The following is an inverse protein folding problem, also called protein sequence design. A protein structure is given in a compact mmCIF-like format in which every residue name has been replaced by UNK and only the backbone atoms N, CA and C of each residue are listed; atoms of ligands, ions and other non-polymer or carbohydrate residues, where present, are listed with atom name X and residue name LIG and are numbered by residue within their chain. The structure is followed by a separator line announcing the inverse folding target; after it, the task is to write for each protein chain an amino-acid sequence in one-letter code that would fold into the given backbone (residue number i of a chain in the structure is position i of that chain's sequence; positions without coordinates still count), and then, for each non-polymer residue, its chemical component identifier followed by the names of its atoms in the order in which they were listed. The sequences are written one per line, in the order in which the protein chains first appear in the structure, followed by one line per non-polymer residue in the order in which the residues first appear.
data_IF_950822485744
#
_entry.id   IF_950822485744
#
_cell.length_a   1.000
_cell.length_b   1.000
_cell.length_c   1.000
_cell.angle_alpha   90.00
_cell.angle_beta   90.00
_cell.angle_gamma   90.00
#
_symmetry.space_group_name_H-M   'P 1'
#
loop_
_entity.id
_entity.type
_entity.pdbx_description
1 polymer ?
#
# COMPACT_ATOMS: atom_id res chain seq x y z
N UNK A 1 9.88 3.11 -13.48
CA UNK A 1 8.56 3.40 -13.61
C UNK A 1 7.57 2.88 -12.86
N UNK A 2 7.77 1.78 -11.74
CA UNK A 2 6.98 1.95 -10.45
C UNK A 2 7.59 3.06 -9.32
N UNK A 3 8.68 2.89 -8.95
CA UNK A 3 9.57 3.41 -8.36
C UNK A 3 8.96 4.86 -8.37
N UNK A 4 9.34 5.65 -9.47
CA UNK A 4 9.20 6.78 -10.16
C UNK A 4 8.10 7.44 -9.94
N UNK A 5 6.79 6.85 -9.70
CA UNK A 5 5.12 6.49 -10.21
C UNK A 5 4.96 6.77 -8.68
N UNK A 6 5.51 6.15 -7.56
CA UNK A 6 5.03 6.42 -6.45
C UNK A 6 5.39 7.51 -5.54
N UNK A 7 7.02 7.46 -6.05
CA UNK A 7 7.30 8.95 -5.46
C UNK A 7 7.03 10.12 -6.15
N UNK A 8 6.49 10.23 -7.48
CA UNK A 8 6.16 11.52 -7.69
C UNK A 8 4.59 11.62 -7.28
N UNK A 9 3.70 10.51 -6.65
CA UNK A 9 2.28 10.90 -6.11
C UNK A 9 2.74 11.32 -4.86
N UNK A 10 3.54 10.94 -3.93
CA UNK A 10 3.78 11.03 -2.91
C UNK A 10 4.56 12.81 -2.47
N UNK A 11 5.00 12.86 -3.92
CA UNK A 11 5.56 14.88 -3.90
C UNK A 11 4.71 15.44 -3.92
N UNK A 12 3.76 14.99 -4.45
CA UNK A 12 1.99 15.75 -4.58
C UNK A 12 1.28 15.74 -3.89
N UNK A 13 1.64 14.91 -2.07
CA UNK A 13 0.64 14.54 -1.31
C UNK A 13 -0.60 13.47 -1.37
N UNK A 14 -0.39 12.87 -2.41
CA UNK A 14 -1.05 12.21 -2.62
C UNK A 14 -0.67 10.44 -2.26
N UNK A 15 -2.18 9.93 -1.94
CA UNK A 15 -1.55 7.95 -1.91
C UNK A 15 -1.84 7.33 -3.04
N UNK A 16 -1.35 5.85 -3.21
CA UNK A 16 -1.12 4.88 -4.08
C UNK A 16 -1.79 3.83 -4.00
N UNK A 17 -3.30 3.33 -4.85
CA UNK A 17 -3.70 2.00 -4.70
C UNK A 17 -2.78 1.46 -5.72
N UNK A 18 -1.84 0.12 -5.08
CA UNK A 18 -1.33 -0.49 -5.58
C UNK A 18 -2.64 -2.36 -5.72
N UNK A 19 -2.85 -2.69 -7.02
CA UNK A 19 -3.73 -3.38 -7.01
C UNK A 19 -3.20 -4.70 -7.47
N UNK A 20 -3.09 -5.65 -6.60
CA UNK A 20 -2.60 -7.22 -6.68
C UNK A 20 -3.48 -8.14 -6.44
N UNK A 21 -3.87 -8.80 -7.67
CA UNK A 21 -4.75 -10.16 -7.56
C UNK A 21 -5.05 -11.16 -6.80
N UNK A 22 -3.25 -11.22 -6.09
CA UNK A 22 -3.19 -12.84 -5.64
C UNK A 22 -2.77 -12.79 -4.06
N UNK A 23 -3.45 -12.74 -3.38
CA UNK A 23 -3.55 -12.86 -2.19
C UNK A 23 -2.24 -13.97 -1.23
N UNK A 24 -1.76 -14.66 -2.24
CA UNK A 24 -0.57 -15.79 -1.79
C UNK A 24 0.67 -15.14 -1.86
N UNK A 25 0.52 -14.11 -2.72
CA UNK A 25 1.59 -13.43 -2.92
C UNK A 25 1.80 -12.19 -2.44
N UNK A 26 0.75 -11.61 -1.97
CA UNK A 26 0.39 -9.56 -1.75
C UNK A 26 2.10 -8.96 -0.54
N UNK A 27 1.64 -9.89 0.73
CA UNK A 27 3.34 -9.57 1.27
C UNK A 27 4.74 -9.77 0.32
N UNK A 28 5.00 -10.48 -0.62
CA UNK A 28 6.22 -10.52 -1.30
C UNK A 28 5.73 -9.38 -2.35
N UNK A 29 4.96 -8.81 -2.77
CA UNK A 29 4.88 -7.62 -3.83
C UNK A 29 4.99 -6.59 -2.49
N UNK A 30 4.34 -6.27 -1.37
CA UNK A 30 4.48 -5.52 -0.24
C UNK A 30 6.13 -5.16 -0.06
N UNK A 31 6.35 -6.55 -0.02
CA UNK A 31 8.28 -6.47 -0.13
C UNK A 31 8.46 -5.86 -0.67
N UNK A 32 8.43 -6.02 -1.99
CA UNK A 32 9.15 -5.54 -2.90
C UNK A 32 9.14 -3.91 -3.08
N UNK A 33 7.74 -3.61 -2.80
CA UNK A 33 7.42 -2.00 -2.85
C UNK A 33 8.45 -1.50 -1.77
N UNK A 34 8.49 -2.07 -0.99
CA UNK A 34 8.87 -1.66 0.14
C UNK A 34 10.48 -1.26 0.20
N UNK A 35 11.25 -2.06 -0.49
CA UNK A 35 12.97 -2.07 -0.99
C UNK A 35 13.49 -1.38 -2.36
N UNK A 36 11.70 -0.97 -2.89
CA UNK A 36 11.94 -0.41 -4.36
C UNK A 36 11.73 1.39 -3.53
N UNK A 37 10.95 1.50 -2.80
CA UNK A 37 10.47 3.00 -2.20
C UNK A 37 10.73 2.76 -0.59
N UNK A 38 11.83 2.81 0.08
CA UNK A 38 12.11 2.62 1.62
C UNK A 38 11.39 3.88 2.13
N UNK A 39 11.40 4.66 1.75
CA UNK A 39 10.63 5.99 2.31
C UNK A 39 8.90 6.17 2.57
N UNK A 40 8.31 4.82 1.55
CA UNK A 40 6.50 4.85 1.50
C UNK A 40 6.52 3.75 2.51
N UNK A 41 5.47 4.32 3.52
CA UNK A 41 4.83 3.34 4.33
C UNK A 41 3.56 2.39 3.30
N UNK A 42 3.71 1.14 3.58
CA UNK A 42 3.36 0.48 2.99
C UNK A 42 2.49 -0.72 3.82
N UNK A 43 0.47 -0.29 3.60
CA UNK A 43 0.08 -1.13 4.26
C UNK A 43 -0.49 -2.41 3.30
N UNK A 44 -0.97 -3.66 3.73
CA UNK A 44 -1.86 -4.57 2.70
C UNK A 44 -3.19 -4.59 3.29
N UNK A 45 -4.35 -4.90 2.39
CA UNK A 45 -5.56 -4.95 2.63
C UNK A 45 -6.20 -6.00 1.48
N UNK A 46 -7.02 -6.91 2.17
CA UNK A 46 -7.44 -7.87 0.64
C UNK A 46 -8.46 -8.09 1.54
N UNK A 47 -9.28 -9.36 0.58
CA UNK A 47 -10.44 -9.04 1.25
C UNK A 47 -11.16 -10.57 2.34
N UNK A 48 -9.65 -11.91 1.93
CA UNK A 48 -9.32 -12.79 2.92
C UNK A 48 -9.06 -11.71 4.60
N UNK A 49 -8.82 -10.97 4.50
CA UNK A 49 -8.44 -10.56 5.94
C UNK A 49 -10.17 -10.49 6.61
N UNK A 50 -9.53 -10.54 8.15
CA UNK A 50 -11.20 -10.21 9.20
C UNK A 50 -11.40 -8.87 8.92
N UNK A 51 -12.64 -9.07 9.10
CA UNK A 51 -13.25 -7.65 8.49
C UNK A 51 -13.03 -6.13 8.87
N UNK A 52 -12.93 -6.88 10.63
CA UNK A 52 -12.40 -5.66 11.80
C UNK A 52 -11.24 -5.15 10.86
N UNK A 53 -10.23 -6.01 11.06
CA UNK A 53 -8.59 -5.84 10.32
C UNK A 53 -8.45 -4.83 9.47
N UNK A 54 -9.30 -5.45 8.46
CA UNK A 54 -10.07 -4.83 7.04
C UNK A 54 -9.91 -3.31 6.85
N UNK A 55 -11.19 -3.30 7.91
CA UNK A 55 -11.99 -1.51 8.48
C UNK A 55 -10.60 -0.67 8.87
N UNK A 56 -10.08 -1.17 9.88
CA UNK A 56 -8.46 -0.40 10.39
C UNK A 56 -7.49 -0.07 9.44
N UNK A 57 -6.86 -1.05 8.34
CA UNK A 57 -6.27 -0.86 7.23
C UNK A 57 -6.56 0.21 6.27
N UNK A 58 -8.01 -0.20 6.19
CA UNK A 58 -8.96 1.01 4.84
C UNK A 58 -8.84 2.10 5.79
N UNK A 59 -9.40 2.68 6.96
CA UNK A 59 -9.39 3.61 7.67
C UNK A 59 -8.03 4.86 7.84
N UNK A 60 -7.31 3.59 8.37
CA UNK A 60 -5.29 4.40 8.30
C UNK A 60 -5.10 4.60 6.99
N UNK A 61 -5.41 4.38 5.89
CA UNK A 61 -5.11 4.66 4.47
C UNK A 61 -6.37 5.76 4.50
N UNK A 62 -7.23 6.00 4.47
CA UNK A 62 -8.07 7.45 4.30
C UNK A 62 -7.56 8.51 5.35
N UNK A 63 -7.28 7.99 6.31
CA UNK A 63 -6.27 9.30 7.14
C UNK A 63 -5.16 9.42 6.92
N UNK A 64 -4.39 9.08 5.59
CA UNK A 64 -2.92 9.23 5.29
C UNK A 64 -1.97 8.98 5.65
N UNK A 65 -2.15 7.53 6.55
CA UNK A 65 -1.02 7.12 7.56
C UNK A 65 -0.11 6.36 6.65
N UNK A 66 -0.92 6.09 5.63
CA UNK A 66 0.34 5.57 4.75
C UNK A 66 0.07 5.57 3.30
N UNK A 67 1.04 5.27 2.19
CA UNK A 67 1.63 6.17 1.38
C UNK A 67 0.67 4.97 0.51
N UNK A 68 1.22 3.77 0.58
CA UNK A 68 0.97 2.67 -0.46
C UNK A 68 0.08 2.05 -0.22
N UNK A 69 -1.26 1.36 -0.02
CA UNK A 69 -2.29 0.32 -0.50
C UNK A 69 -1.85 -0.85 -0.81
#
# INVERSE_FOLDING_TARGET
MIRDAIRREMKRGGQVFFLHNRVKTIDMMATKIRELVPEAKVLIGHGQMDKDDLEVVMHAFVKGEADVC
#
